data_IF_585195188015
#
_entry.id   IF_585195188015
#
_cell.length_a   1.000
_cell.length_b   1.000
_cell.length_c   1.000
_cell.angle_alpha   90.00
_cell.angle_beta   90.00
_cell.angle_gamma   90.00
#
_symmetry.space_group_name_H-M   'P 1'
#
loop_
_entity.id
_entity.type
_entity.pdbx_description
1 polymer ?
#
# COMPACT_ATOMS: atom_id res chain seq x y z
N UNK A 1 -12.51 -9.77 17.30
CA UNK A 1 -13.51 -10.25 16.51
C UNK A 1 -13.89 -9.38 15.64
N UNK A 2 -15.27 -9.05 16.51
CA UNK A 2 -16.63 -8.36 15.90
C UNK A 2 -16.25 -7.22 15.76
N UNK A 3 -15.32 -6.38 16.19
CA UNK A 3 -15.24 -4.96 16.23
C UNK A 3 -14.27 -4.32 15.38
N UNK A 4 -13.30 -5.15 14.38
CA UNK A 4 -12.53 -5.09 13.94
C UNK A 4 -13.21 -5.58 12.41
N UNK A 5 -14.18 -6.27 11.98
CA UNK A 5 -14.95 -6.71 10.60
C UNK A 5 -15.83 -5.29 10.73
N UNK A 6 -16.61 -4.62 11.71
CA UNK A 6 -17.15 -3.09 11.51
C UNK A 6 -16.23 -2.07 11.20
N UNK A 7 -15.16 -2.12 11.86
CA UNK A 7 -14.41 -0.80 11.64
C UNK A 7 -13.56 -0.93 10.16
N UNK A 8 -13.18 -2.34 9.54
CA UNK A 8 -13.40 -2.90 8.13
C UNK A 8 -14.16 -2.52 7.35
N UNK A 9 -15.36 -2.92 7.62
CA UNK A 9 -16.61 -2.48 6.71
C UNK A 9 -16.64 -0.55 6.31
N UNK A 10 -16.39 0.00 7.67
CA UNK A 10 -16.66 1.76 8.14
C UNK A 10 -15.10 1.92 7.14
N UNK A 11 -14.03 1.70 7.01
CA UNK A 11 -12.98 1.88 5.92
C UNK A 11 -13.22 1.55 4.78
N UNK A 12 -13.77 0.52 3.82
CA UNK A 12 -14.38 0.84 2.87
C UNK A 12 -15.22 1.39 2.04
N UNK A 13 -16.14 1.79 3.26
CA UNK A 13 -17.34 2.68 2.77
C UNK A 13 -17.20 4.06 2.97
N UNK A 14 -15.45 4.16 3.40
CA UNK A 14 -15.36 5.80 3.70
C UNK A 14 -14.72 5.64 2.19
N UNK A 15 -13.52 4.74 2.17
CA UNK A 15 -13.03 4.73 0.67
C UNK A 15 -13.83 4.78 -0.58
N UNK A 16 -15.37 3.96 -0.71
CA UNK A 16 -16.05 4.44 -1.46
C UNK A 16 -16.50 6.07 -2.10
N UNK A 17 -16.66 6.65 -0.76
CA UNK A 17 -16.88 7.76 -0.96
C UNK A 17 -15.88 8.57 -1.18
N UNK A 18 -14.72 8.73 -0.85
CA UNK A 18 -13.94 9.71 -1.22
C UNK A 18 -13.04 9.10 -2.71
N UNK A 19 -14.01 8.22 -3.50
CA UNK A 19 -13.29 7.94 -4.87
C UNK A 19 -12.11 7.27 -5.23
N UNK A 20 -11.33 6.30 -4.13
CA UNK A 20 -10.27 6.51 -3.63
C UNK A 20 -9.47 5.49 -4.94
N UNK A 21 -10.13 5.17 -5.80
CA UNK A 21 -9.41 4.58 -7.36
C UNK A 21 -9.43 5.61 -8.27
N UNK A 22 -10.03 6.74 -8.10
CA UNK A 22 -9.27 8.35 -9.24
C UNK A 22 -8.62 8.75 -8.71
N UNK A 23 -8.77 8.82 -7.20
CA UNK A 23 -8.02 10.41 -6.49
C UNK A 23 -7.31 9.41 -4.98
N UNK A 24 -6.71 8.41 -5.33
CA UNK A 24 -5.57 8.21 -4.26
C UNK A 24 -4.54 9.05 -3.59
N UNK A 25 -4.60 8.69 -2.62
CA UNK A 25 -3.50 9.47 -1.34
C UNK A 25 -2.89 8.81 -0.62
N UNK A 26 -1.88 9.47 0.19
CA UNK A 26 -1.58 8.56 1.42
C UNK A 26 -2.11 7.76 2.48
N UNK A 27 -2.97 8.17 3.33
CA UNK A 27 -3.81 7.64 3.71
C UNK A 27 -4.78 6.65 3.23
N UNK A 28 -4.88 6.91 1.96
CA UNK A 28 -5.98 6.02 1.36
C UNK A 28 -5.18 4.80 1.17
N UNK A 29 -3.51 4.67 0.74
CA UNK A 29 -2.68 3.51 1.10
C UNK A 29 -2.85 2.88 2.03
N UNK A 30 -2.12 3.43 3.21
CA UNK A 30 -1.97 3.11 4.10
C UNK A 30 -3.89 2.24 5.16
N UNK A 31 -4.43 2.65 4.79
CA UNK A 31 -5.78 2.29 4.72
C UNK A 31 -5.73 0.94 4.29
N UNK A 32 -5.60 0.92 3.01
CA UNK A 32 -5.30 -0.22 2.00
C UNK A 32 -4.15 -1.48 2.81
N UNK A 33 -3.42 -0.93 3.05
CA UNK A 33 -2.45 -1.84 4.04
C UNK A 33 -2.78 -2.40 5.23
N UNK A 34 -3.95 -1.28 5.64
CA UNK A 34 -4.32 -2.12 7.20
C UNK A 34 -5.71 -3.12 6.81
N UNK A 35 -6.14 -3.21 5.86
CA UNK A 35 -7.42 -3.78 5.21
C UNK A 35 -6.68 -5.24 4.85
N UNK A 36 -5.40 -4.85 4.10
CA UNK A 36 -4.88 -6.22 3.49
C UNK A 36 -4.18 -6.90 4.82
N UNK A 37 -3.70 -6.85 5.88
CA UNK A 37 -3.01 -7.56 7.38
C UNK A 37 -4.48 -7.78 8.00
N UNK A 38 -5.89 -7.42 8.04
CA UNK A 38 -7.27 -7.82 8.39
C UNK A 38 -7.42 -8.99 7.98
N UNK A 39 -7.58 -9.00 6.14
CA UNK A 39 -7.86 -9.94 5.45
C UNK A 39 -7.13 -11.38 5.31
N UNK A 40 -5.72 -11.12 5.60
CA UNK A 40 -4.93 -11.94 5.49
C UNK A 40 -5.01 -12.88 6.89
N UNK A 41 -5.40 -12.10 8.25
CA UNK A 41 -5.67 -12.57 9.50
C UNK A 41 -6.94 -13.17 9.78
N UNK A 42 -7.68 -12.65 8.38
CA UNK A 42 -9.37 -13.83 8.44
C UNK A 42 -8.92 -14.86 7.15
N UNK A 43 -7.63 -15.24 7.07
CA UNK A 43 -6.79 -16.33 6.43
C UNK A 43 -7.96 -16.21 4.68
N UNK A 44 -8.06 -15.06 4.22
CA UNK A 44 -8.70 -14.76 3.36
C UNK A 44 -7.14 -14.70 2.11
N UNK A 45 -6.84 -15.30 1.69
CA UNK A 45 -5.03 -15.13 1.46
C UNK A 45 -5.32 -14.86 -0.62
N UNK A 46 -6.77 -14.71 -0.97
CA UNK A 46 -7.10 -14.24 -2.15
C UNK A 46 -7.40 -13.36 -2.38
N UNK A 47 -8.05 -12.75 -1.29
CA UNK A 47 -8.64 -11.06 -1.47
C UNK A 47 -7.49 -10.24 -0.84
N UNK A 48 -6.88 -10.61 -0.06
CA UNK A 48 -6.06 -9.96 0.35
C UNK A 48 -4.80 -9.72 -0.68
N UNK A 49 -3.98 -10.66 -1.43
CA UNK A 49 -3.66 -10.54 -2.43
C UNK A 49 -3.82 -9.87 -3.50
N UNK A 50 -5.39 -9.94 -4.07
CA UNK A 50 -5.97 -9.08 -4.98
C UNK A 50 -6.05 -7.64 -4.07
N UNK A 51 -6.48 -6.92 -3.34
CA UNK A 51 -6.36 -5.84 -2.83
C UNK A 51 -4.61 -5.02 -3.12
N UNK A 52 -3.70 -6.08 -2.79
CA UNK A 52 -2.10 -5.67 -2.82
C UNK A 52 -1.74 -5.48 -3.84
N UNK A 53 -2.16 -6.05 -4.97
CA UNK A 53 -1.95 -5.61 -6.41
C UNK A 53 -2.59 -4.15 -6.74
N UNK A 54 -3.65 -3.91 -5.86
CA UNK A 54 -4.39 -2.59 -6.31
C UNK A 54 -3.90 -1.86 -5.34
N UNK A 55 -3.37 -1.84 -4.14
CA UNK A 55 -3.04 -1.20 -3.30
C UNK A 55 -1.13 -0.43 -3.95
N UNK A 56 -0.91 -1.66 -4.51
CA UNK A 56 0.57 -0.95 -5.28
C UNK A 56 0.26 -0.56 -6.65
N UNK A 57 -0.63 -0.48 -7.70
CA UNK A 57 -1.05 0.26 -8.59
C UNK A 57 -1.41 1.72 -8.47
N UNK A 58 -2.24 2.17 -7.35
CA UNK A 58 -2.65 3.34 -6.83
C UNK A 58 -1.03 4.19 -6.27
N UNK A 59 -0.69 3.29 -5.48
CA UNK A 59 1.00 4.07 -4.76
C UNK A 59 1.72 4.54 -5.98
N UNK A 60 1.76 3.33 -6.97
CA UNK A 60 2.66 3.91 -8.36
C UNK A 60 1.67 4.63 -9.08
N UNK A 61 0.05 5.24 -9.51
CA UNK A 61 -0.28 6.10 -9.82
C UNK A 61 0.26 7.61 -9.25
N UNK A 62 0.34 7.50 -8.14
CA UNK A 62 0.68 8.55 -6.91
C UNK A 62 2.15 9.02 -7.10
N UNK A 63 3.33 8.44 -7.82
CA UNK A 63 4.27 8.67 -7.55
C UNK A 63 5.11 7.84 -6.34
N UNK A 64 4.60 7.35 -5.44
CA UNK A 64 4.91 6.79 -4.16
C UNK A 64 6.53 5.64 -4.30
N UNK A 65 6.12 5.14 -5.77
CA UNK A 65 7.36 4.12 -6.30
C UNK A 65 8.82 4.45 -6.49
N UNK A 66 9.16 6.21 -6.77
CA UNK A 66 10.26 6.47 -6.78
C UNK A 66 9.96 8.22 -5.83
N UNK A 67 10.07 7.67 -4.41
CA UNK A 67 9.81 8.82 -3.64
C UNK A 67 11.01 10.10 -4.13
N UNK A 68 11.54 11.08 -3.81
CA UNK A 68 12.49 12.24 -4.25
C UNK A 68 13.31 11.68 -2.86
N UNK A 69 14.74 11.65 -3.00
CA UNK A 69 15.57 11.72 -1.74
C UNK A 69 15.45 12.43 -0.20
N UNK A 70 14.87 12.68 0.41
CA UNK A 70 14.05 13.62 1.69
C UNK A 70 15.49 14.63 2.29
N UNK A 71 16.86 13.75 1.70
CA UNK A 71 18.10 14.92 2.24
C UNK A 71 18.31 15.97 1.01
N UNK A 72 17.28 15.36 0.17
CA UNK A 72 17.88 16.20 -0.88
C UNK A 72 16.89 17.45 -0.61
N UNK A 73 15.42 17.90 0.18
CA UNK A 73 14.81 18.25 0.06
C UNK A 73 14.72 19.52 1.54
N UNK A 74 14.93 20.64 0.67
CA UNK A 74 14.74 22.19 2.07
C UNK A 74 13.67 22.39 2.51
N UNK A 75 11.95 21.95 2.02
CA UNK A 75 10.91 22.19 2.61
C UNK A 75 10.87 21.41 3.65
N UNK A 76 10.55 21.22 5.07
CA UNK A 76 10.78 20.12 6.43
C UNK A 76 8.77 19.54 5.84
N UNK A 77 8.15 20.60 5.30
CA UNK A 77 6.61 19.32 4.85
C UNK A 77 7.04 18.66 3.90
N UNK A 78 7.44 18.98 2.86
CA UNK A 78 7.93 18.28 1.57
C UNK A 78 8.72 16.94 2.16
N UNK A 79 10.03 17.28 3.25
CA UNK A 79 10.72 16.11 3.37
C UNK A 79 9.81 15.09 4.34
N UNK A 80 9.10 15.32 5.13
CA UNK A 80 8.44 14.86 5.57
C UNK A 80 7.01 13.65 4.76
N UNK A 81 6.57 14.42 4.28
CA UNK A 81 5.89 13.41 3.41
C UNK A 81 6.51 12.55 2.20
N UNK A 82 7.87 13.08 1.96
CA UNK A 82 8.68 11.94 0.87
C UNK A 82 9.13 10.62 2.27
N UNK A 83 9.25 10.97 3.31
CA UNK A 83 9.63 9.88 4.23
C UNK A 83 8.11 9.14 4.77
N UNK A 84 7.30 9.62 4.66
CA UNK A 84 6.09 8.57 4.91
C UNK A 84 5.57 7.73 3.38
N UNK A 85 5.80 8.66 1.91
CA UNK A 85 5.82 7.59 0.69
C UNK A 85 7.05 6.86 0.72
N UNK A 86 8.29 7.18 1.27
CA UNK A 86 9.06 5.94 1.02
C UNK A 86 8.83 4.82 2.02
N UNK A 87 8.22 4.91 3.82
CA UNK A 87 7.75 3.89 4.45
C UNK A 87 6.43 3.32 4.15
N UNK A 88 5.98 4.09 3.47
CA UNK A 88 4.55 3.06 2.62
C UNK A 88 4.65 2.22 1.62
N UNK A 89 5.72 2.72 0.74
CA UNK A 89 5.99 1.96 -0.73
C UNK A 89 7.05 0.81 -0.01
N UNK A 90 8.42 0.95 1.09
CA UNK A 90 8.94 -0.43 1.53
C UNK A 90 7.73 -1.50 2.20
N UNK A 91 6.46 -0.65 3.17
CA UNK A 91 6.04 -1.59 3.60
C UNK A 91 5.12 -2.15 2.28
N UNK A 92 4.73 -1.72 1.15
CA UNK A 92 4.06 -2.82 0.27
C UNK A 92 5.52 -3.96 -0.94
N UNK A 93 6.35 -3.40 -0.77
CA UNK A 93 7.22 -4.09 -0.93
C UNK A 93 7.63 -4.98 -0.51
N UNK A 94 7.55 -4.96 0.92
CA UNK A 94 7.46 -6.72 2.36
C UNK A 94 6.52 -6.98 2.35
N UNK A 95 5.29 -6.98 2.03
CA UNK A 95 4.07 -7.17 1.77
C UNK A 95 4.08 -8.64 0.97
N UNK A 96 4.85 -7.48 -0.29
CA UNK A 96 4.36 -8.23 -1.81
C UNK A 96 5.66 -9.56 -1.65
N UNK A 97 6.26 -9.43 -1.02
CA UNK A 97 7.62 -10.06 -0.84
C UNK A 97 7.38 -11.30 0.07
N UNK A 98 6.59 -11.04 1.35
CA UNK A 98 6.00 -12.04 2.30
C UNK A 98 4.54 -12.93 1.95
N UNK A 99 3.90 -11.96 0.78
CA UNK A 99 2.85 -12.96 -0.07
C UNK A 99 3.19 -13.72 -0.82
N UNK A 100 4.28 -13.89 -1.55
CA UNK A 100 4.74 -14.27 -2.73
C UNK A 100 6.01 -15.65 -2.17
N UNK A 101 5.90 -15.59 -1.39
CA UNK A 101 7.41 -16.41 -0.16
C UNK A 101 5.99 -17.04 0.35
N UNK A 102 5.56 -16.91 0.93
CA UNK A 102 4.59 -17.64 2.19
C UNK A 102 3.34 -18.59 0.70
N UNK A 103 2.75 -18.04 0.16
CA UNK A 103 1.74 -18.82 -0.89
C UNK A 103 2.45 -19.20 -2.26
N UNK A 104 3.78 -18.87 -2.76
CA UNK A 104 3.99 -19.39 -3.71
C UNK A 104 3.72 -18.28 -5.11
N UNK A 105 3.13 -17.15 -4.86
CA UNK A 105 2.56 -16.42 -5.78
C UNK A 105 3.76 -15.39 -6.72
N UNK A 106 3.53 -15.46 -7.64
CA UNK A 106 4.42 -14.22 -8.50
C UNK A 106 4.43 -12.95 -7.96
N UNK A 107 5.98 -12.69 -7.89
CA UNK A 107 5.75 -10.79 -6.95
C UNK A 107 5.19 -10.45 -7.99
N UNK A 108 4.65 -9.08 -7.53
CA UNK A 108 3.80 -8.24 -8.34
C UNK A 108 4.89 -6.67 -8.24
N UNK A 109 5.79 -6.79 -8.06
CA UNK A 109 6.63 -5.73 -8.01
C UNK A 109 8.37 -6.30 -8.57
N UNK A 110 8.55 -6.20 -9.58
CA UNK A 110 9.99 -6.54 -10.53
C UNK A 110 10.63 -5.64 -9.53
N UNK A 111 11.84 -5.99 -9.13
CA UNK A 111 12.82 -5.27 -8.23
C UNK A 111 14.17 -5.21 -9.31
N UNK A 112 14.14 -5.38 -10.82
CA UNK A 112 15.08 -5.32 -11.61
C UNK A 112 15.03 -4.09 -12.36
N UNK A 113 14.54 -3.01 -12.27
CA UNK A 113 14.47 -1.72 -13.16
C UNK A 113 15.75 -0.75 -12.64
N UNK A 114 16.52 -1.18 -11.58
CA UNK A 114 17.96 -0.30 -11.92
C UNK A 114 19.08 -1.20 -11.90
N UNK A 115 20.05 0.02 -12.94
CA UNK A 115 21.09 -0.51 -13.92
C UNK A 115 20.74 -0.90 -15.14
N UNK A 116 20.31 0.06 -15.98
CA UNK A 116 20.69 0.43 -17.12
C UNK A 116 21.34 2.22 -17.41
#
# INVERSE_FOLDING_TARGET
>A
MLKARVFACCAFQCLRFSNFLSFPNAETIQTLILLLNFLRNQADAGASWSLLGLAIRLAQAIGMHCPPDPESISDPTEKDEAIIHHHIWRSLIWQDTLISLCYARPLGINVLEEHS
#
